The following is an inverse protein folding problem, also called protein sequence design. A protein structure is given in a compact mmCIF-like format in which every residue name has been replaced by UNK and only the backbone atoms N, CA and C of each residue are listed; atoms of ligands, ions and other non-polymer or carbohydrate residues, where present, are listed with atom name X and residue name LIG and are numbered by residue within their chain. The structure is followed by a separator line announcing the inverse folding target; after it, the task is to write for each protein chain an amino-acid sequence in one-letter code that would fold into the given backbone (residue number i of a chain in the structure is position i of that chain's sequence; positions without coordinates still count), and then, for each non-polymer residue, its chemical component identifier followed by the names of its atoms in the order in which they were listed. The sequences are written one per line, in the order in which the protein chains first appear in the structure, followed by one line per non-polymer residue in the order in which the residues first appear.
data_IF_752133695403
#
_entry.id   IF_752133695403
#
_cell.length_a   1.000
_cell.length_b   1.000
_cell.length_c   1.000
_cell.angle_alpha   90.00
_cell.angle_beta   90.00
_cell.angle_gamma   90.00
#
_symmetry.space_group_name_H-M   'P 1'
#
loop_
_entity.id
_entity.type
_entity.pdbx_description
1 polymer ?
#
# COMPACT_ATOMS: atom_id res chain seq x y z
N UNK A 1 -39.83 18.24 -17.19
CA UNK A 1 -39.45 17.70 -15.80
C UNK A 1 -39.44 19.44 -14.81
N UNK A 2 -39.14 20.01 -15.73
CA UNK A 2 -39.43 21.46 -15.19
C UNK A 2 -40.64 21.78 -14.85
N UNK A 3 -41.71 21.45 -15.12
CA UNK A 3 -43.14 22.16 -14.91
C UNK A 3 -44.08 20.42 -14.36
N UNK A 4 -42.72 19.96 -13.26
CA UNK A 4 -43.79 18.59 -13.07
C UNK A 4 -44.04 19.00 -11.53
N UNK A 5 -45.30 18.93 -11.09
CA UNK A 5 -45.63 19.77 -9.87
C UNK A 5 -45.73 18.39 -8.88
N UNK A 6 -45.29 17.49 -9.18
CA UNK A 6 -45.32 15.87 -8.20
C UNK A 6 -43.51 15.62 -8.37
N UNK A 7 -42.79 16.01 -6.68
CA UNK A 7 -42.05 15.40 -6.14
C UNK A 7 -41.04 14.12 -7.12
N UNK A 8 -40.53 13.97 -7.85
CA UNK A 8 -40.20 12.97 -8.69
C UNK A 8 -38.71 12.11 -8.43
N UNK A 9 -38.34 10.84 -7.77
CA UNK A 9 -37.34 10.61 -6.95
C UNK A 9 -36.32 9.31 -7.99
N UNK A 10 -35.05 10.14 -8.91
CA UNK A 10 -34.85 8.99 -9.64
C UNK A 10 -33.53 7.93 -9.23
N UNK A 11 -33.60 7.06 -9.11
CA UNK A 11 -32.29 5.90 -8.96
C UNK A 11 -31.77 5.42 -10.09
N UNK A 12 -30.60 6.16 -10.25
CA UNK A 12 -29.69 5.37 -11.31
C UNK A 12 -28.31 4.23 -10.88
N UNK A 13 -27.63 3.75 -11.37
CA UNK A 13 -26.54 3.06 -10.71
C UNK A 13 -25.15 3.59 -11.73
N UNK A 14 -25.75 4.64 -12.69
CA UNK A 14 -24.32 5.83 -13.05
C UNK A 14 -25.05 7.18 -14.05
N UNK A 15 -25.02 7.98 -13.68
CA UNK A 15 -24.84 9.42 -14.43
C UNK A 15 -24.16 9.27 -15.78
N UNK A 16 -23.56 9.00 -15.90
CA UNK A 16 -22.72 8.82 -17.23
C UNK A 16 -23.51 8.51 -18.53
N UNK A 17 -24.50 8.07 -18.33
CA UNK A 17 -25.91 7.43 -19.63
C UNK A 17 -26.45 8.45 -19.46
N UNK A 18 -26.56 9.77 -18.82
CA UNK A 18 -27.76 10.51 -18.59
C UNK A 18 -26.91 11.62 -19.52
N UNK A 19 -27.57 12.16 -20.22
CA UNK A 19 -27.29 13.59 -20.90
C UNK A 19 -27.62 14.83 -19.92
N UNK A 20 -26.01 15.32 -20.12
CA UNK A 20 -25.68 16.40 -18.70
C UNK A 20 -27.17 17.66 -18.65
N UNK A 21 -27.92 17.98 -19.96
CA UNK A 21 -28.63 18.58 -19.88
C UNK A 21 -30.23 18.10 -19.34
N UNK A 22 -29.85 17.26 -19.29
CA UNK A 22 -31.24 16.22 -18.49
C UNK A 22 -31.04 16.29 -16.57
N UNK A 23 -29.43 16.54 -16.25
CA UNK A 23 -29.06 15.96 -15.26
C UNK A 23 -29.13 17.97 -14.45
N UNK A 24 -29.18 18.78 -15.59
CA UNK A 24 -29.56 20.26 -15.11
C UNK A 24 -31.19 20.96 -14.68
N UNK A 25 -31.59 19.65 -14.85
CA UNK A 25 -33.06 19.76 -14.77
C UNK A 25 -33.48 18.84 -13.30
N UNK A 26 -33.09 18.84 -13.09
CA UNK A 26 -32.79 17.54 -11.65
C UNK A 26 -32.73 19.12 -10.46
N UNK A 27 -33.40 19.34 -9.50
CA UNK A 27 -33.27 20.09 -8.40
C UNK A 27 -32.41 19.72 -7.71
N UNK A 28 -32.13 18.50 -7.59
CA UNK A 28 -30.95 18.03 -6.12
C UNK A 28 -30.98 16.50 -7.00
N UNK A 29 -29.02 16.56 -7.07
CA UNK A 29 -28.68 15.05 -7.48
C UNK A 29 -27.53 15.02 -6.03
N UNK A 30 -28.04 13.61 -5.92
CA UNK A 30 -27.37 13.21 -4.55
C UNK A 30 -26.95 11.84 -5.43
N UNK A 31 -24.91 11.73 -5.32
CA UNK A 31 -24.65 11.18 -5.48
C UNK A 31 -24.35 9.66 -4.44
N UNK A 32 -24.51 8.83 -3.90
CA UNK A 32 -24.63 7.71 -3.13
C UNK A 32 -23.23 7.01 -3.10
N UNK A 33 -22.13 7.55 -2.70
CA UNK A 33 -20.36 6.99 -3.38
C UNK A 33 -20.36 5.62 -1.98
N UNK A 34 -19.60 4.81 -2.79
CA UNK A 34 -19.44 3.69 -1.91
C UNK A 34 -18.63 4.26 -0.24
N UNK A 35 -18.98 3.32 0.68
CA UNK A 35 -19.06 3.52 2.06
C UNK A 35 -17.46 3.81 2.52
N UNK A 36 -17.34 4.73 3.11
CA UNK A 36 -15.48 4.84 3.65
C UNK A 36 -15.56 3.55 4.67
N UNK A 37 -14.02 2.72 5.22
CA UNK A 37 -13.71 1.98 5.87
C UNK A 37 -14.70 2.51 7.09
N UNK A 38 -14.83 4.02 7.92
CA UNK A 38 -15.25 4.15 9.15
C UNK A 38 -16.66 3.78 8.81
N UNK A 39 -17.88 4.16 7.37
CA UNK A 39 -18.47 3.97 7.69
C UNK A 39 -19.29 2.57 7.34
N UNK A 40 -18.46 1.80 6.28
CA UNK A 40 -18.67 0.35 6.07
C UNK A 40 -18.78 -0.24 7.97
N UNK A 41 -17.78 0.19 9.10
CA UNK A 41 -17.41 -0.11 10.13
C UNK A 41 -18.87 -0.28 10.78
N UNK A 42 -19.70 0.96 10.72
CA UNK A 42 -20.80 1.37 11.57
C UNK A 42 -21.49 0.61 11.30
N UNK A 43 -22.07 0.35 9.63
CA UNK A 43 -22.75 -0.42 9.18
C UNK A 43 -22.86 -1.99 9.55
N UNK A 44 -21.45 -2.43 9.53
CA UNK A 44 -21.36 -4.00 9.90
C UNK A 44 -21.45 -4.18 11.30
N UNK A 45 -21.57 -3.11 12.39
CA UNK A 45 -21.77 -3.51 13.97
C UNK A 45 -23.21 -3.19 13.76
N UNK A 46 -23.39 -2.15 12.92
CA UNK A 46 -25.28 -2.48 13.06
C UNK A 46 -26.20 -4.00 12.54
N UNK A 47 -25.40 -4.13 11.78
CA UNK A 47 -25.60 -6.36 11.53
C UNK A 47 -25.46 -6.53 12.40
N UNK A 48 -24.18 -6.73 12.79
CA UNK A 48 -23.34 -7.60 13.91
C UNK A 48 -22.89 -7.04 15.16
N UNK A 49 -24.20 -6.96 15.99
CA UNK A 49 -24.01 -6.29 17.61
C UNK A 49 -22.87 -7.40 18.37
N UNK A 50 -22.53 -6.55 19.15
CA UNK A 50 -21.36 -7.17 20.62
C UNK A 50 -21.80 -8.49 20.53
N UNK A 51 -20.29 -9.41 20.19
CA UNK A 51 -20.60 -10.57 20.56
C UNK A 51 -21.06 -11.90 19.48
N UNK A 52 -21.26 -11.22 18.15
CA UNK A 52 -21.31 -11.95 17.30
C UNK A 52 -20.55 -12.33 16.32
N UNK A 53 -19.79 -11.41 15.96
CA UNK A 53 -18.58 -11.47 15.31
C UNK A 53 -16.97 -10.93 16.47
N UNK A 54 -16.25 -11.38 15.64
CA UNK A 54 -15.06 -10.73 16.31
C UNK A 54 -14.66 -9.24 16.05
N UNK A 55 -14.33 -8.94 17.03
CA UNK A 55 -13.63 -7.28 16.78
C UNK A 55 -12.72 -7.25 15.23
N UNK A 56 -11.72 -8.00 15.11
CA UNK A 56 -10.95 -8.38 14.62
C UNK A 56 -11.80 -8.73 13.19
N UNK A 57 -12.48 -9.35 12.66
CA UNK A 57 -13.40 -10.04 11.53
C UNK A 57 -14.23 -9.08 11.37
N UNK A 58 -15.32 -7.83 12.07
CA UNK A 58 -15.70 -6.62 11.50
C UNK A 58 -14.42 -5.78 10.96
N UNK A 59 -13.56 -5.68 11.69
CA UNK A 59 -12.24 -4.68 11.22
C UNK A 59 -11.89 -4.98 9.71
N UNK A 60 -12.06 -6.69 9.12
CA UNK A 60 -11.29 -7.14 8.32
C UNK A 60 -12.24 -6.81 7.45
N UNK A 61 -13.19 -7.33 7.84
CA UNK A 61 -14.88 -7.02 6.45
C UNK A 61 -14.79 -5.05 6.19
N UNK A 62 -14.91 -4.11 7.40
CA UNK A 62 -14.42 -2.98 6.56
C UNK A 62 -13.00 -2.61 5.75
N UNK A 63 -12.57 -3.16 5.44
CA UNK A 63 -11.29 -3.37 5.02
C UNK A 63 -11.25 -3.69 3.63
N UNK A 64 -12.25 -4.37 3.45
CA UNK A 64 -12.65 -5.28 2.22
C UNK A 64 -13.35 -3.72 1.28
N UNK A 65 -12.07 -3.32 0.10
CA UNK A 65 -12.50 -2.86 -0.90
C UNK A 65 -13.45 -3.02 -1.45
N UNK A 66 -14.50 -1.92 -1.47
CA UNK A 66 -15.97 -1.92 -2.44
C UNK A 66 -16.29 -3.33 -2.28
N UNK A 67 -16.98 -3.59 -0.48
CA UNK A 67 -17.99 -4.70 0.12
C UNK A 67 -19.27 -3.12 0.37
N UNK A 68 -20.37 -3.45 -0.19
CA UNK A 68 -21.49 -2.63 -0.49
C UNK A 68 -22.18 -2.75 0.15
N UNK A 69 -23.44 -1.84 1.15
CA UNK A 69 -24.24 -1.98 2.47
C UNK A 69 -25.21 -3.67 2.17
N UNK A 70 -25.75 -3.92 1.25
CA UNK A 70 -26.42 -4.96 1.04
C UNK A 70 -25.98 -5.96 1.27
N UNK A 71 -24.44 -5.99 1.14
CA UNK A 71 -24.06 -7.50 1.18
C UNK A 71 -23.47 -7.80 2.32
N UNK A 72 -23.05 -6.72 3.26
CA UNK A 72 -22.53 -6.95 4.93
C UNK A 72 -24.03 -7.76 5.31
N UNK A 73 -25.28 -6.52 4.98
CA UNK A 73 -26.80 -7.65 5.37
C UNK A 73 -26.77 -9.04 4.99
N UNK A 74 -26.46 -9.54 3.73
CA UNK A 74 -26.87 -10.64 2.95
C UNK A 74 -25.65 -11.49 4.34
N UNK A 75 -24.44 -11.23 4.33
CA UNK A 75 -23.37 -12.13 5.24
C UNK A 75 -24.45 -12.44 6.88
N UNK A 76 -25.01 -11.11 6.87
CA UNK A 76 -25.48 -11.31 8.08
C UNK A 76 -26.39 -12.33 8.06
N UNK A 77 -27.34 -11.83 6.78
CA UNK A 77 -28.48 -13.31 7.08
C UNK A 77 -28.03 -14.53 6.69
N UNK A 78 -26.61 -14.70 6.21
CA UNK A 78 -25.93 -16.18 6.01
C UNK A 78 -25.49 -16.88 7.69
N UNK A 79 -24.54 -16.04 8.28
CA UNK A 79 -24.68 -16.31 9.81
C UNK A 79 -25.62 -16.51 10.44
N UNK A 80 -26.69 -15.47 10.28
CA UNK A 80 -28.06 -15.86 11.11
C UNK A 80 -28.67 -17.07 10.93
N UNK A 81 -28.08 -17.46 9.38
CA UNK A 81 -28.75 -18.90 9.12
C UNK A 81 -28.34 -20.22 9.34
N UNK A 82 -26.68 -20.31 9.34
CA UNK A 82 -26.05 -20.98 9.53
C UNK A 82 -25.87 -21.34 10.65
N UNK A 83 -26.79 -20.78 11.92
CA UNK A 83 -26.81 -21.27 13.64
C UNK A 83 -25.48 -21.47 13.85
N UNK A 84 -24.48 -21.21 13.61
CA UNK A 84 -22.35 -21.69 13.88
C UNK A 84 -22.13 -21.35 15.46
N UNK A 85 -21.90 -22.34 16.08
CA UNK A 85 -22.08 -22.11 17.39
C UNK A 85 -20.65 -21.83 17.81
N UNK A 86 -19.99 -21.17 17.29
CA UNK A 86 -18.81 -20.56 17.69
C UNK A 86 -18.64 -19.09 17.16
N UNK A 87 -17.61 -18.33 17.88
CA UNK A 87 -17.62 -17.30 17.40
C UNK A 87 -16.51 -17.36 15.95
N UNK A 88 -15.75 -18.30 15.79
CA UNK A 88 -14.75 -18.62 14.85
C UNK A 88 -15.20 -19.14 13.84
N UNK A 89 -16.38 -19.95 14.05
CA UNK A 89 -17.01 -20.26 12.77
C UNK A 89 -18.04 -19.46 11.94
N UNK A 90 -18.35 -18.58 12.89
CA UNK A 90 -19.37 -16.83 12.10
C UNK A 90 -18.18 -15.98 11.67
N UNK A 91 -17.18 -15.68 11.99
CA UNK A 91 -15.93 -15.48 11.59
C UNK A 91 -15.77 -15.54 10.05
N UNK A 92 -15.42 -16.67 10.50
CA UNK A 92 -15.06 -17.62 9.13
C UNK A 92 -15.89 -17.72 7.88
N UNK A 93 -17.16 -18.09 8.14
CA UNK A 93 -18.74 -16.96 7.21
C UNK A 93 -18.86 -15.95 7.01
N UNK A 94 -18.35 -15.16 7.52
CA UNK A 94 -18.86 -13.46 7.61
C UNK A 94 -18.08 -13.36 6.06
N UNK A 95 -16.56 -13.80 6.31
CA UNK A 95 -16.08 -13.43 5.46
C UNK A 95 -15.85 -14.01 4.42
N UNK A 96 -15.79 -15.71 4.09
CA UNK A 96 -16.15 -16.22 3.16
C UNK A 96 -17.20 -16.13 2.26
N UNK A 97 -18.38 -15.18 2.71
CA UNK A 97 -19.54 -15.25 2.22
C UNK A 97 -19.15 -13.42 1.43
N UNK A 98 -18.63 -12.49 2.07
CA UNK A 98 -18.13 -11.39 1.51
C UNK A 98 -16.90 -11.28 0.47
N UNK A 99 -16.29 -12.50 0.19
CA UNK A 99 -15.49 -12.53 -0.72
C UNK A 99 -15.85 -13.47 -1.77
N UNK A 100 -16.35 -14.00 -1.37
CA UNK A 100 -17.20 -14.63 -2.33
C UNK A 100 -18.32 -13.81 -3.28
N UNK A 101 -18.80 -12.92 -2.51
CA UNK A 101 -20.00 -11.83 -3.22
C UNK A 101 -18.60 -11.08 -4.19
N UNK A 102 -17.62 -10.37 -3.79
CA UNK A 102 -16.81 -9.63 -4.62
C UNK A 102 -16.17 -9.86 -5.42
N UNK A 103 -15.61 -11.31 -5.28
CA UNK A 103 -15.42 -11.91 -6.45
C UNK A 103 -16.32 -12.41 -7.77
N UNK A 104 -17.65 -12.82 -7.18
CA UNK A 104 -18.67 -12.91 -8.74
C UNK A 104 -19.29 -11.41 -8.85
N UNK A 105 -18.56 -9.91 -8.41
CA UNK A 105 -18.54 -8.76 -9.13
C UNK A 105 -17.64 -8.26 -9.88
N UNK A 106 -16.44 -9.32 -10.29
CA UNK A 106 -15.41 -9.06 -11.07
C UNK A 106 -14.52 -8.17 -10.15
N UNK A 107 -14.72 -7.95 -9.08
CA UNK A 107 -14.04 -6.82 -7.85
C UNK A 107 -12.41 -7.61 -7.81
N UNK A 108 -11.38 -6.78 -8.61
CA UNK A 108 -10.18 -6.95 -8.09
C UNK A 108 -9.94 -7.74 -6.51
N UNK A 109 -8.97 -8.84 -6.23
CA UNK A 109 -8.86 -8.96 -5.36
C UNK A 109 -8.03 -7.96 -4.92
N UNK A 110 -8.41 -6.81 -2.93
CA UNK A 110 -7.59 -5.91 -2.94
C UNK A 110 -6.20 -6.52 -3.12
N UNK A 111 -5.25 -5.81 -3.24
CA UNK A 111 -3.98 -5.95 -2.80
C UNK A 111 -3.66 -6.45 -1.51
N UNK A 112 -3.16 -7.71 -2.03
CA UNK A 112 -2.34 -8.42 -0.44
C UNK A 112 -1.75 -7.60 0.15
N UNK A 113 -1.88 -6.33 0.79
CA UNK A 113 -1.28 -5.63 2.01
C UNK A 113 -0.43 -6.38 2.88
N UNK A 114 0.75 -6.90 2.53
CA UNK A 114 1.52 -7.48 3.35
C UNK A 114 1.53 -6.73 4.77
N UNK A 115 0.76 -7.31 5.75
CA UNK A 115 1.09 -6.69 7.32
C UNK A 115 2.42 -6.30 7.46
N UNK A 116 2.83 -4.97 8.29
CA UNK A 116 4.45 -5.03 8.87
C UNK A 116 4.75 -5.94 9.88
N UNK A 117 5.83 -6.72 9.13
CA UNK A 117 6.19 -7.84 10.17
C UNK A 117 6.66 -7.51 11.05
N UNK A 118 5.98 -8.47 12.25
CA UNK A 118 5.94 -8.57 13.63
C UNK A 118 7.36 -7.63 14.44
N UNK A 119 8.38 -7.26 13.15
CA UNK A 119 9.72 -6.83 13.98
C UNK A 119 10.03 -5.67 12.85
N UNK A 120 9.14 -5.22 12.46
CA UNK A 120 9.81 -4.27 12.11
C UNK A 120 10.15 -2.82 12.39
N UNK A 121 11.40 -2.08 12.37
CA UNK A 121 12.15 -1.82 13.07
C UNK A 121 13.00 -0.36 12.18
N UNK A 122 12.72 0.75 12.57
CA UNK A 122 13.15 2.42 11.42
C UNK A 122 15.02 1.55 11.86
N UNK A 123 14.93 1.32 12.36
CA UNK A 123 16.47 1.21 13.09
C UNK A 123 17.19 0.32 11.73
N UNK A 124 17.17 -0.59 11.10
CA UNK A 124 16.80 -1.40 9.83
C UNK A 124 16.70 -1.01 8.62
N UNK A 125 16.51 0.49 8.88
CA UNK A 125 16.15 1.04 7.31
C UNK A 125 17.33 2.17 7.36
N UNK A 126 18.16 1.49 5.80
CA UNK A 126 19.28 3.16 5.58
C UNK A 126 18.63 4.00 4.72
N UNK A 127 18.31 4.90 5.49
CA UNK A 127 18.11 6.42 4.91
C UNK A 127 18.73 7.85 5.09
N UNK A 128 18.42 8.77 3.76
CA UNK A 128 19.44 9.76 4.32
C UNK A 128 18.87 10.58 5.37
N UNK A 129 17.77 10.59 6.09
CA UNK A 129 17.23 11.50 7.10
C UNK A 129 16.78 10.71 7.59
N UNK A 130 16.50 11.10 9.16
CA UNK A 130 16.41 10.76 10.72
C UNK A 130 14.78 10.27 10.05
N UNK A 131 14.20 9.09 10.34
CA UNK A 131 12.60 8.09 10.02
C UNK A 131 11.68 9.05 11.12
N UNK A 132 12.34 8.79 12.75
CA UNK A 132 11.13 8.82 13.64
C UNK A 132 11.15 10.18 13.86
N UNK A 133 12.11 11.35 13.36
CA UNK A 133 11.40 12.48 13.46
C UNK A 133 10.79 13.11 12.34
N UNK A 134 11.11 12.47 11.10
CA UNK A 134 10.09 12.68 10.07
C UNK A 134 8.82 12.10 10.01
N UNK A 135 8.59 10.77 10.89
CA UNK A 135 7.18 10.33 11.28
C UNK A 135 6.26 11.20 12.44
N UNK A 136 7.59 12.06 13.44
CA UNK A 136 6.94 12.84 14.28
C UNK A 136 6.44 14.43 14.23
N UNK A 137 7.60 14.76 12.91
CA UNK A 137 6.65 15.55 12.08
C UNK A 137 5.62 15.89 11.12
N UNK A 138 5.40 14.39 10.72
CA UNK A 138 4.29 14.25 9.47
C UNK A 138 3.01 14.27 10.76
N UNK A 139 2.85 13.15 11.93
CA UNK A 139 1.93 13.47 12.86
C UNK A 139 1.75 15.08 13.36
N UNK A 140 2.61 16.20 13.27
CA UNK A 140 2.16 17.27 13.79
C UNK A 140 1.57 18.08 12.65
N UNK A 141 2.00 17.90 11.22
CA UNK A 141 1.59 18.68 10.31
C UNK A 141 0.40 18.39 9.88
N UNK A 142 -0.25 16.84 10.03
CA UNK A 142 -0.98 16.18 9.25
C UNK A 142 -1.18 16.33 7.70
N UNK A 143 -0.81 17.03 7.05
CA UNK A 143 -0.65 16.76 5.48
C UNK A 143 0.79 16.88 5.29
N UNK A 144 1.50 16.13 4.15
CA UNK A 144 2.63 16.32 3.36
C UNK A 144 3.38 15.03 2.40
N UNK A 145 4.10 15.93 1.63
CA UNK A 145 3.95 14.42 -0.02
C UNK A 145 5.46 14.44 0.38
N UNK A 146 5.42 12.66 0.17
CA UNK A 146 6.97 11.98 0.32
C UNK A 146 7.01 11.36 -0.80
N UNK A 147 8.58 11.48 -1.28
CA UNK A 147 8.70 11.02 -2.35
C UNK A 147 9.93 9.86 -1.54
N UNK A 148 9.61 8.41 -1.73
CA UNK A 148 10.59 7.57 -1.10
C UNK A 148 11.43 6.85 -2.31
N UNK A 149 13.06 6.91 -2.30
CA UNK A 149 13.35 6.43 -3.64
C UNK A 149 14.72 5.55 -3.29
N UNK A 150 14.92 5.13 -3.69
CA UNK A 150 16.18 3.79 -3.60
C UNK A 150 15.92 2.41 -4.37
N UNK A 151 17.02 1.16 -4.44
CA UNK A 151 17.32 0.13 -4.56
C UNK A 151 15.72 -0.29 -4.06
N UNK A 152 15.36 -1.66 -4.90
CA UNK A 152 14.18 -2.67 -4.34
C UNK A 152 14.51 -3.08 -3.09
N UNK A 153 13.61 -3.65 -2.40
CA UNK A 153 13.92 -4.11 -1.00
C UNK A 153 14.10 -3.25 0.03
N UNK A 154 14.10 -2.42 0.01
CA UNK A 154 15.14 -1.09 1.40
C UNK A 154 13.91 -1.01 2.22
N UNK A 155 12.56 -1.60 2.22
CA UNK A 155 11.71 -0.83 3.06
C UNK A 155 10.80 0.06 2.95
N UNK A 156 10.57 0.44 1.43
CA UNK A 156 9.96 1.89 0.97
C UNK A 156 8.81 2.04 1.53
N UNK A 157 7.97 1.02 0.34
CA UNK A 157 6.41 0.44 1.09
C UNK A 157 5.91 0.22 2.11
N UNK A 158 7.17 -0.65 3.22
CA UNK A 158 6.54 -0.82 4.23
C UNK A 158 7.33 0.38 5.35
N UNK A 159 7.84 1.25 4.98
CA UNK A 159 7.77 2.75 5.68
C UNK A 159 6.49 3.18 5.34
N UNK A 160 5.53 3.00 4.23
CA UNK A 160 4.30 3.57 4.09
C UNK A 160 3.37 3.36 5.10
N UNK A 161 3.29 1.98 5.60
CA UNK A 161 2.78 1.11 6.29
C UNK A 161 3.08 1.49 7.84
N UNK A 162 4.43 2.11 8.41
CA UNK A 162 4.64 2.00 9.54
C UNK A 162 3.99 3.79 9.86
N UNK A 163 4.40 4.73 8.67
CA UNK A 163 3.71 6.10 8.68
C UNK A 163 1.54 5.50 9.39
N UNK A 164 0.98 4.78 8.29
CA UNK A 164 -0.22 5.24 8.70
C UNK A 164 -0.45 4.23 9.97
N UNK A 165 0.50 3.61 10.44
CA UNK A 165 -0.23 2.97 11.77
C UNK A 165 0.59 3.67 12.69
N UNK A 166 1.55 4.66 13.00
CA UNK A 166 2.42 5.43 13.65
C UNK A 166 0.76 6.57 13.78
N UNK A 167 0.00 7.26 12.54
CA UNK A 167 -0.86 8.23 12.78
C UNK A 167 -2.17 7.63 13.44
N UNK A 168 -1.91 6.45 13.27
CA UNK A 168 -3.57 6.22 13.10
C UNK A 168 -4.93 6.32 12.66
N UNK A 169 -4.16 6.01 11.21
CA UNK A 169 -4.76 6.33 9.80
C UNK A 169 -4.89 5.47 9.02
N UNK A 170 -5.80 4.98 8.15
CA UNK A 170 -6.20 4.30 7.39
C UNK A 170 -5.05 4.22 6.34
N UNK A 171 -4.46 2.82 5.44
CA UNK A 171 -3.77 3.36 4.82
C UNK A 171 -4.62 2.56 3.18
N UNK A 172 -4.25 3.53 2.59
CA UNK A 172 -4.90 3.25 0.61
C UNK A 172 -2.97 3.39 0.40
N UNK A 173 -3.29 1.82 -0.20
CA UNK A 173 -2.04 1.26 -1.07
C UNK A 173 -2.83 1.29 -2.68
N UNK A 174 -2.08 2.09 -3.58
CA UNK A 174 -2.42 1.68 -5.29
C UNK A 174 -0.81 1.70 -5.62
N UNK A 175 -1.61 0.69 -6.65
CA UNK A 175 -0.14 0.45 -7.17
C UNK A 175 -0.22 1.31 -8.78
N UNK A 176 1.06 1.80 -9.60
CA UNK A 176 1.03 2.47 -10.49
C UNK A 176 0.18 1.99 -11.42
N UNK A 177 0.54 0.64 -11.83
CA UNK A 177 0.31 -0.30 -13.13
C UNK A 177 -1.60 -0.52 -12.79
N UNK A 178 -2.28 -0.16 -11.36
CA UNK A 178 -3.58 -0.31 -11.06
C UNK A 178 -4.23 1.07 -12.02
N UNK A 179 -2.93 2.40 -11.49
CA UNK A 179 -4.10 3.32 -12.38
C UNK A 179 -3.98 3.72 -13.58
N UNK A 180 -2.88 3.40 -14.59
CA UNK A 180 -2.48 3.57 -15.29
C UNK A 180 -3.71 2.52 -16.22
N UNK A 181 -4.08 3.34 -17.66
CA UNK A 181 -4.79 2.68 -18.68
C UNK A 181 -4.55 2.91 -19.70
N UNK A 182 -4.94 2.34 -20.90
CA UNK A 182 -4.48 2.59 -22.38
C UNK A 182 -5.48 3.15 -22.82
N UNK A 183 -6.95 3.09 -22.03
CA UNK A 183 -7.89 3.91 -22.44
C UNK A 183 -7.54 5.93 -21.67
N UNK A 184 -7.90 6.42 -23.11
CA UNK A 184 -7.27 8.28 -22.80
C UNK A 184 -8.65 8.50 -22.23
N UNK A 185 -8.02 9.31 -20.65
CA UNK A 185 -8.38 9.93 -19.97
C UNK A 185 -9.25 8.80 -18.32
N UNK A 186 -8.98 7.31 -18.58
CA UNK A 186 -9.29 6.51 -17.98
C UNK A 186 -8.46 6.66 -16.65
N UNK A 187 -7.24 6.78 -16.66
CA UNK A 187 -5.63 7.32 -15.68
C UNK A 187 -5.81 8.06 -14.80
N UNK A 188 -6.31 9.37 -15.79
CA UNK A 188 -6.60 10.72 -14.90
C UNK A 188 -8.13 10.14 -14.00
N UNK A 189 -9.03 9.89 -14.24
CA UNK A 189 -10.49 9.32 -13.43
C UNK A 189 -10.01 8.40 -12.59
N UNK A 190 -8.81 7.43 -12.77
CA UNK A 190 -8.46 6.35 -11.45
C UNK A 190 -7.27 7.29 -10.43
N UNK A 191 -6.88 8.24 -11.34
CA UNK A 191 -6.05 9.44 -10.22
C UNK A 191 -6.71 9.77 -8.77
N UNK A 192 -7.48 10.48 -9.56
CA UNK A 192 -8.20 11.54 -8.73
C UNK A 192 -9.49 11.11 -7.71
N UNK A 193 -9.97 9.60 -8.29
CA UNK A 193 -10.75 8.35 -7.12
C UNK A 193 -9.70 8.05 -6.54
N UNK A 194 -8.36 7.90 -6.46
CA UNK A 194 -7.45 7.33 -5.65
C UNK A 194 -6.92 8.68 -4.44
N UNK A 195 -7.17 9.70 -5.04
CA UNK A 195 -6.86 11.15 -4.01
C UNK A 195 -7.88 11.60 -3.08
N UNK A 196 -9.50 11.74 -4.16
CA UNK A 196 -10.85 11.53 -3.40
C UNK A 196 -10.76 10.57 -2.13
N UNK A 197 -10.33 8.92 -2.73
CA UNK A 197 -10.58 7.81 -1.58
C UNK A 197 -9.85 8.11 -0.38
N UNK A 198 -8.61 8.68 -0.76
CA UNK A 198 -8.15 9.17 0.61
C UNK A 198 -8.30 10.20 1.49
N UNK A 199 -8.84 11.32 0.69
CA UNK A 199 -9.45 12.40 1.52
C UNK A 199 -10.81 12.23 2.10
N UNK A 200 -11.55 11.76 1.53
CA UNK A 200 -13.16 10.89 2.11
C UNK A 200 -12.78 10.07 3.36
N UNK A 201 -11.50 9.02 3.34
CA UNK A 201 -11.64 8.19 4.24
C UNK A 201 -10.41 8.67 5.35
N UNK A 202 -9.44 9.93 5.11
CA UNK A 202 -9.19 10.98 5.52
C UNK A 202 -7.58 9.44 6.10
N UNK A 203 -6.98 8.97 5.14
CA UNK A 203 -6.06 7.88 5.04
C UNK A 203 -4.59 8.12 4.44
N UNK A 204 -3.88 7.61 4.74
CA UNK A 204 -2.39 8.05 4.15
C UNK A 204 -2.57 7.12 2.83
N UNK A 205 -2.17 7.80 1.78
CA UNK A 205 -2.18 7.79 0.35
C UNK A 205 -0.52 6.65 0.10
N UNK A 206 -0.80 5.87 -0.18
CA UNK A 206 0.53 5.12 -1.00
C UNK A 206 0.58 5.08 -2.20
N UNK A 207 1.06 5.39 -3.49
CA UNK A 207 1.17 5.44 -4.48
C UNK A 207 2.58 4.57 -4.83
N UNK A 208 2.78 2.48 -4.58
CA UNK A 208 4.00 2.12 -4.89
C UNK A 208 3.95 1.78 -6.45
N UNK A 209 5.50 1.91 -6.48
CA UNK A 209 6.21 1.06 -8.16
C UNK A 209 5.66 2.45 -8.73
N UNK A 210 5.91 3.70 -8.40
CA UNK A 210 5.21 5.24 -8.90
C UNK A 210 6.11 5.32 -10.03
N UNK A 211 7.03 4.75 -10.43
CA UNK A 211 8.04 5.31 -11.51
C UNK A 211 7.56 5.19 -12.83
N UNK A 212 6.16 4.86 -13.53
CA UNK A 212 5.95 5.23 -14.74
C UNK A 212 5.57 6.82 -14.69
N UNK A 213 5.13 7.02 -13.27
CA UNK A 213 4.65 8.58 -13.04
C UNK A 213 5.58 9.24 -12.93
N UNK A 214 6.97 9.13 -12.52
CA UNK A 214 7.88 9.77 -11.98
C UNK A 214 9.56 10.41 -12.97
N UNK A 215 9.15 9.40 -13.99
CA UNK A 215 10.47 9.22 -14.97
C UNK A 215 10.85 10.31 -15.48
N UNK A 216 12.03 10.75 -16.08
CA UNK A 216 12.39 11.33 -16.93
C UNK A 216 11.41 11.41 -18.10
N UNK A 217 11.04 12.85 -18.38
CA UNK A 217 10.28 13.28 -19.61
C UNK A 217 10.82 13.31 -20.74
N UNK A 218 12.22 13.29 -21.01
CA UNK A 218 13.16 13.01 -21.97
C UNK A 218 12.92 12.62 -23.52
N UNK A 219 12.18 11.40 -23.10
CA UNK A 219 12.18 9.87 -23.65
C UNK A 219 10.96 9.79 -24.30
N UNK A 220 10.01 10.63 -23.81
CA UNK A 220 8.44 10.01 -23.92
C UNK A 220 8.28 9.97 -25.47
N UNK A 221 7.70 8.82 -26.00
CA UNK A 221 7.23 9.07 -27.66
C UNK A 221 6.12 9.22 -27.50
N UNK A 222 5.00 9.20 -26.76
CA UNK A 222 3.38 9.42 -26.53
C UNK A 222 2.88 10.67 -25.61
N UNK A 223 2.33 11.47 -26.47
CA UNK A 223 1.41 12.95 -25.72
C UNK A 223 1.16 12.31 -24.27
N UNK A 224 0.03 11.55 -24.64
CA UNK A 224 -0.43 11.01 -23.22
C UNK A 224 -0.10 10.40 -22.16
N UNK A 225 1.57 9.89 -22.04
CA UNK A 225 2.18 9.97 -20.81
C UNK A 225 2.75 11.40 -20.33
N UNK A 226 2.66 12.41 -20.73
CA UNK A 226 3.10 13.37 -20.42
C UNK A 226 1.62 14.15 -19.47
N UNK A 227 0.68 13.99 -20.06
CA UNK A 227 -0.54 14.31 -19.43
C UNK A 227 -0.74 14.28 -18.49
N UNK A 228 -0.51 12.22 -18.23
CA UNK A 228 -0.67 11.50 -17.06
C UNK A 228 -0.17 12.13 -15.81
N UNK A 229 1.33 12.17 -16.34
CA UNK A 229 2.41 12.48 -15.02
C UNK A 229 1.58 13.83 -14.66
N UNK A 230 1.39 14.63 -15.93
CA UNK A 230 0.71 16.36 -15.10
C UNK A 230 -0.49 16.27 -14.38
N UNK A 231 -1.19 15.26 -14.54
CA UNK A 231 -2.55 14.70 -13.71
C UNK A 231 -2.13 14.90 -12.30
N UNK A 232 -1.42 13.97 -11.81
CA UNK A 232 -0.42 13.43 -10.81
C UNK A 232 0.20 14.41 -10.22
N UNK A 233 0.99 15.48 -10.47
CA UNK A 233 1.44 16.41 -10.29
C UNK A 233 0.40 17.30 -9.46
N UNK A 234 -0.72 17.66 -10.36
CA UNK A 234 -1.99 18.70 -10.29
C UNK A 234 -2.79 17.99 -8.89
N UNK A 235 -3.14 16.67 -8.98
CA UNK A 235 -3.91 15.90 -7.57
C UNK A 235 -2.82 16.14 -6.50
N UNK A 236 -1.77 15.72 -6.88
CA UNK A 236 -0.82 15.83 -5.49
C UNK A 236 -0.56 17.84 -4.77
N UNK A 237 -0.62 18.35 -5.46
CA UNK A 237 -0.18 19.52 -4.98
C UNK A 237 -2.03 20.35 -4.47
N UNK A 238 -2.76 19.51 -5.00
CA UNK A 238 -4.21 20.16 -4.45
C UNK A 238 -4.66 19.05 -3.02
N UNK A 239 -3.91 18.19 -3.14
CA UNK A 239 -4.32 17.14 -1.85
C UNK A 239 -3.48 17.56 -0.30
N UNK A 240 -4.69 17.45 0.72
CA UNK A 240 -4.56 18.40 1.55
C UNK A 240 -4.04 16.92 2.87
N UNK A 241 -3.74 16.20 2.63
CA UNK A 241 -3.62 15.09 2.73
C UNK A 241 -2.23 14.10 3.13
N UNK A 242 -2.48 13.11 3.86
CA UNK A 242 -0.87 12.58 3.53
C UNK A 242 -0.86 11.65 2.18
N UNK A 243 0.44 11.96 1.63
CA UNK A 243 0.93 11.24 0.46
C UNK A 243 2.24 10.96 -0.04
N UNK A 244 2.54 9.72 -0.16
CA UNK A 244 3.69 8.66 -0.40
C UNK A 244 3.75 7.89 -1.24
N UNK A 245 4.64 8.71 -2.27
CA UNK A 245 5.32 7.75 -3.62
C UNK A 245 6.44 6.83 -3.38
N UNK A 246 6.41 5.91 -3.53
CA UNK A 246 7.42 4.81 -3.82
C UNK A 246 8.48 4.37 -5.03
N UNK A 247 9.80 4.56 -5.16
CA UNK A 247 10.07 4.38 -6.68
C UNK A 247 11.24 3.55 -6.59
N UNK A 248 11.64 2.88 -7.31
CA UNK A 248 12.83 2.14 -7.11
C UNK A 248 14.01 2.80 -8.67
N UNK A 249 13.62 4.15 -9.22
CA UNK A 249 14.57 4.50 -9.98
C UNK A 249 15.15 6.01 -9.14
N UNK A 250 16.52 5.91 -8.91
CA UNK A 250 17.26 6.42 -8.12
C UNK A 250 17.61 7.44 -9.69
N UNK A 251 18.30 7.03 -10.45
CA UNK A 251 18.88 8.17 -11.37
C UNK A 251 18.08 8.72 -12.36
N UNK A 252 17.05 8.12 -12.61
CA UNK A 252 15.97 9.04 -13.50
C UNK A 252 14.80 9.26 -13.63
N UNK A 253 14.34 9.84 -12.00
CA UNK A 253 13.78 10.62 -11.77
C UNK A 253 13.71 12.05 -11.97
N UNK A 254 12.48 12.75 -12.94
CA UNK A 254 12.40 13.80 -12.91
C UNK A 254 12.54 15.12 -12.15
N UNK A 255 13.46 16.37 -12.53
CA UNK A 255 13.45 16.84 -11.52
C UNK A 255 12.33 17.81 -11.34
N UNK A 256 11.22 18.14 -11.80
CA UNK A 256 10.35 19.00 -11.99
C UNK A 256 9.12 18.14 -11.14
N UNK A 257 8.87 17.09 -11.27
CA UNK A 257 8.65 16.40 -10.29
C UNK A 257 8.41 15.98 -8.68
N UNK A 258 10.08 16.32 -8.59
CA UNK A 258 10.76 16.11 -7.34
C UNK A 258 10.60 17.32 -6.87
N UNK A 259 10.67 18.27 -7.51
CA UNK A 259 10.26 20.01 -6.53
C UNK A 259 9.14 20.41 -5.87
N UNK A 260 8.04 19.58 -6.00
CA UNK A 260 6.19 19.44 -5.39
C UNK A 260 6.19 18.18 -4.47
N UNK A 261 7.19 17.70 -3.86
CA UNK A 261 7.69 16.81 -2.66
C UNK A 261 8.00 17.92 -1.38
N UNK A 262 7.54 17.94 -0.58
CA UNK A 262 7.79 18.63 0.78
C UNK A 262 9.25 17.52 1.08
N UNK A 263 9.25 16.41 0.86
CA UNK A 263 10.43 15.30 1.52
C UNK A 263 10.44 14.46 0.77
N UNK A 264 11.99 14.54 0.53
CA UNK A 264 12.22 13.49 -0.38
C UNK A 264 13.44 12.51 0.60
N UNK A 265 13.01 11.15 0.45
CA UNK A 265 13.81 10.19 1.15
C UNK A 265 14.38 9.13 0.57
N UNK A 266 15.63 9.43 0.86
CA UNK A 266 16.92 8.05 -0.05
C UNK A 266 16.59 7.17 0.63
N UNK A 267 16.63 6.13 0.14
CA UNK A 267 16.65 4.53 0.66
C UNK A 267 17.88 4.01 0.28
N UNK A 268 19.01 3.25 0.87
CA UNK A 268 20.55 2.48 0.16
C UNK A 268 20.28 1.09 0.97
N UNK A 269 21.60 0.53 1.08
CA UNK A 269 21.98 -0.54 1.16
C UNK A 269 22.10 -0.89 2.72
N UNK A 270 22.31 -1.71 3.64
CA UNK A 270 22.43 -1.36 4.76
C UNK A 270 23.58 -1.09 5.13
N UNK A 271 23.88 -0.68 6.43
CA UNK A 271 25.50 -0.05 6.77
C UNK A 271 26.08 -1.49 7.58
N UNK A 272 27.09 -1.29 7.32
CA UNK A 272 27.74 -2.63 8.25
C UNK A 272 27.44 -2.88 9.41
N UNK A 273 27.01 -1.61 10.72
CA UNK A 273 26.24 -2.06 12.20
C UNK A 273 24.81 -2.46 11.83
N UNK A 274 24.27 -1.62 10.97
CA UNK A 274 22.76 -2.63 10.53
C UNK A 274 22.48 -3.56 9.91
N UNK A 275 23.60 -4.08 9.07
CA UNK A 275 23.60 -5.53 8.94
C UNK A 275 23.87 -6.59 9.70
N UNK A 276 24.66 -6.49 10.40
CA UNK A 276 25.11 -6.96 11.95
C UNK A 276 24.28 -6.71 13.01
N UNK A 277 23.90 -6.21 13.29
CA UNK A 277 22.35 -5.70 13.88
C UNK A 277 20.83 -6.97 13.98
N UNK A 278 20.85 -6.30 12.66
CA UNK A 278 19.67 -7.01 12.06
C UNK A 278 20.50 -8.80 12.47
N UNK A 279 20.96 -8.78 11.56
CA UNK A 279 21.69 -10.46 11.73
C UNK A 279 21.48 -11.21 12.81
N UNK A 280 21.84 -10.14 14.17
CA UNK A 280 22.03 -10.97 14.96
C UNK A 280 20.74 -10.84 15.59
N UNK A 281 20.13 -10.30 15.24
CA UNK A 281 18.59 -10.13 16.13
C UNK A 281 17.65 -11.31 15.84
N UNK A 282 18.06 -11.58 14.28
CA UNK A 282 17.21 -12.82 13.75
C UNK A 282 17.46 -14.36 14.41
N UNK A 283 18.75 -14.08 14.36
CA UNK A 283 19.93 -15.35 15.05
C UNK A 283 19.63 -15.84 16.68
N UNK A 284 19.45 -14.31 17.71
CA UNK A 284 19.05 -14.36 18.91
C UNK A 284 18.85 -15.55 19.18
N UNK A 285 17.78 -16.03 19.33
CA UNK A 285 16.84 -17.32 19.58
C UNK A 285 17.58 -18.76 19.16
N UNK A 286 18.65 -18.67 18.56
CA UNK A 286 19.10 -20.00 17.90
C UNK A 286 20.64 -19.89 18.37
N UNK A 287 21.39 -18.99 18.27
CA UNK A 287 22.77 -19.64 18.51
C UNK A 287 23.34 -17.85 18.93
N UNK A 288 24.81 -17.95 19.36
CA UNK A 288 25.76 -16.81 19.38
C UNK A 288 26.30 -17.20 17.71
N UNK A 289 26.76 -16.15 16.83
CA UNK A 289 27.18 -16.01 15.50
C UNK A 289 28.71 -15.71 15.42
N UNK A 290 29.52 -16.88 15.49
CA UNK A 290 30.93 -16.90 15.52
C UNK A 290 31.82 -15.69 14.80
N UNK A 291 32.51 -15.16 14.68
CA UNK A 291 33.30 -13.54 14.27
C UNK A 291 33.85 -14.10 13.00
N UNK A 292 33.99 -15.39 12.47
CA UNK A 292 34.28 -15.78 11.08
C UNK A 292 32.97 -15.27 10.06
N UNK A 293 31.63 -15.51 10.81
CA UNK A 293 30.14 -15.27 10.40
C UNK A 293 30.46 -13.56 9.67
N UNK A 294 30.32 -13.32 11.38
CA UNK A 294 30.34 -11.41 10.91
C UNK A 294 30.92 -10.87 10.06
N UNK A 295 32.53 -11.16 10.04
CA UNK A 295 33.46 -11.17 9.40
C UNK A 295 33.14 -11.08 7.69
N UNK A 296 32.23 -12.31 6.86
CA UNK A 296 31.63 -12.55 5.81
C UNK A 296 30.98 -11.05 5.60
N UNK A 297 29.58 -11.48 6.68
CA UNK A 297 28.38 -10.58 6.38
C UNK A 297 28.94 -9.24 6.09
N UNK A 298 30.12 -8.47 6.67
CA UNK A 298 30.90 -7.76 6.74
C UNK A 298 30.64 -7.25 5.29
N UNK A 299 31.04 -7.93 4.28
CA UNK A 299 31.59 -7.78 2.91
C UNK A 299 30.28 -8.02 1.93
N UNK A 300 29.04 -8.04 2.63
CA UNK A 300 27.69 -8.15 1.39
C UNK A 300 27.36 -6.69 1.56
N UNK A 301 27.68 -5.82 0.60
CA UNK A 301 27.71 -4.67 0.82
C UNK A 301 26.49 -4.07 0.34
N UNK A 302 25.34 -4.63 -0.80
CA UNK A 302 24.63 -4.73 -1.59
C UNK A 302 22.91 -4.99 -0.88
N UNK A 303 23.25 -5.44 0.53
CA UNK A 303 21.92 -6.24 1.37
C UNK A 303 21.15 -5.30 1.62
N UNK A 304 20.02 -5.57 1.35
CA UNK A 304 18.97 -4.58 2.00
C UNK A 304 17.83 -5.36 3.14
N UNK A 305 16.94 -5.06 3.83
CA UNK A 305 16.07 -6.00 4.75
C UNK A 305 15.41 -6.99 3.87
N UNK A 306 14.91 -6.68 2.43
CA UNK A 306 14.31 -7.34 1.74
C UNK A 306 14.67 -8.88 1.45
N UNK A 307 15.96 -9.05 1.42
CA UNK A 307 16.78 -10.50 1.29
C UNK A 307 16.68 -10.99 2.41
N UNK A 308 17.12 -10.11 3.59
CA UNK A 308 16.45 -10.93 5.22
C UNK A 308 15.19 -11.81 5.18
N UNK A 309 14.45 -10.62 4.45
CA UNK A 309 12.69 -11.34 4.71
C UNK A 309 12.68 -12.39 3.47
N UNK A 310 13.71 -12.51 2.14
CA UNK A 310 13.59 -13.95 0.96
C UNK A 310 14.37 -14.66 2.32
N UNK A 311 15.17 -14.43 2.72
CA UNK A 311 15.82 -16.10 3.44
C UNK A 311 15.46 -16.33 4.40
N UNK A 312 14.72 -15.78 5.23
CA UNK A 312 13.84 -16.54 5.92
C UNK A 312 12.17 -16.62 5.79
N UNK A 313 11.72 -16.37 4.39
CA UNK A 313 10.29 -16.90 3.71
C UNK A 313 10.86 -18.39 3.48
N UNK A 314 12.20 -18.57 2.58
CA UNK A 314 12.87 -19.62 2.27
C UNK A 314 13.14 -20.86 3.34
N UNK A 315 13.86 -20.53 4.21
CA UNK A 315 14.53 -21.76 5.64
C UNK A 315 12.74 -21.77 5.82
N UNK A 316 12.33 -21.07 6.49
CA UNK A 316 10.46 -21.36 6.89
C UNK A 316 9.47 -22.64 6.10
N UNK A 317 10.03 -21.92 4.38
CA UNK A 317 9.42 -23.09 3.73
C UNK A 317 10.06 -23.77 3.62
N UNK A 318 10.95 -24.46 4.24
CA UNK A 318 11.64 -26.02 4.29
C UNK A 318 11.82 -26.58 5.37
N UNK A 319 11.46 -25.75 6.53
CA UNK A 319 11.24 -26.75 7.86
C UNK A 319 12.93 -26.15 8.52
N UNK A 320 13.78 -25.48 7.96
CA UNK A 320 14.88 -25.45 8.08
C UNK A 320 14.83 -24.67 9.77
N UNK A 321 15.81 -25.08 10.47
CA UNK A 321 16.16 -24.14 11.86
C UNK A 321 16.94 -22.90 10.93
N UNK A 322 16.49 -21.70 11.97
CA UNK A 322 17.26 -20.29 11.35
C UNK A 322 18.81 -20.51 11.92
N UNK A 323 19.76 -21.00 11.54
CA UNK A 323 20.91 -21.28 11.94
C UNK A 323 22.16 -20.37 11.25
N UNK A 324 23.03 -19.08 12.04
CA UNK A 324 23.57 -18.56 11.86
C UNK A 324 24.43 -18.89 10.48
N UNK A 325 24.82 -20.01 10.14
CA UNK A 325 25.36 -20.22 8.67
C UNK A 325 24.53 -20.57 7.81
N UNK A 326 22.89 -21.07 7.89
CA UNK A 326 22.20 -21.18 7.08
C UNK A 326 22.17 -19.81 6.65
N UNK A 327 21.75 -18.86 7.27
CA UNK A 327 21.07 -17.63 7.27
C UNK A 327 22.05 -16.87 6.28
N UNK A 328 23.40 -16.66 6.39
CA UNK A 328 24.75 -15.87 5.99
C UNK A 328 24.46 -16.83 4.92
N UNK A 329 24.49 -18.16 4.49
CA UNK A 329 24.93 -18.62 3.15
C UNK A 329 24.00 -18.11 1.88
N UNK A 330 22.32 -18.32 2.49
CA UNK A 330 21.23 -17.68 1.69
C UNK A 330 21.73 -15.69 1.69
N UNK A 331 22.21 -15.45 2.43
CA UNK A 331 22.27 -14.28 2.16
C UNK A 331 23.38 -13.67 0.94
N UNK A 332 24.43 -14.70 1.59
CA UNK A 332 25.37 -14.84 -0.27
C UNK A 332 24.76 -15.06 -1.16
N UNK A 333 23.89 -15.81 -1.33
CA UNK A 333 23.30 -16.65 -2.49
C UNK A 333 22.50 -14.82 -3.76
N UNK A 334 21.91 -14.36 -2.47
CA UNK A 334 20.59 -13.71 -2.60
C UNK A 334 22.11 -12.35 -3.43
N UNK A 335 22.52 -11.91 -2.63
CA UNK A 335 23.57 -11.11 -3.17
C UNK A 335 24.22 -11.02 -4.59
N UNK A 336 24.61 -12.48 -5.09
CA UNK A 336 24.83 -13.47 -5.83
C UNK A 336 24.23 -12.75 -7.52
N UNK A 337 22.43 -12.65 -7.34
CA UNK A 337 21.55 -12.70 -7.87
C UNK A 337 21.79 -10.99 -8.17
N UNK A 338 22.17 -10.35 -7.61
CA UNK A 338 22.03 -8.29 -7.93
C UNK A 338 22.88 -8.15 -9.07
N UNK A 339 22.27 -7.13 -10.18
CA UNK A 339 23.16 -6.75 -11.01
C UNK A 339 24.22 -6.27 -10.82
N UNK A 340 24.18 -5.33 -9.60
CA UNK A 340 25.40 -4.32 -9.34
C UNK A 340 26.39 -5.42 -8.90
N UNK A 341 26.36 -6.57 -8.82
CA UNK A 341 27.69 -7.16 -8.18
C UNK A 341 28.74 -7.80 -9.67
N UNK A 342 27.93 -7.90 -10.78
CA UNK A 342 28.16 -8.43 -11.69
C UNK A 342 29.23 -7.14 -12.71
N UNK A 343 28.58 -5.58 -12.21
CA UNK A 343 29.40 -4.30 -13.07
C UNK A 343 30.48 -4.74 -11.79
N UNK A 344 30.79 -4.54 -10.84
CA UNK A 344 31.89 -4.29 -10.26
C UNK A 344 33.07 -5.54 -10.63
N UNK A 345 32.70 -6.44 -11.73
CA UNK A 345 34.11 -7.76 -11.50
C UNK A 345 34.81 -7.15 -12.72
N UNK A 346 34.09 -5.97 -13.62
CA UNK A 346 35.13 -5.58 -14.77
C UNK A 346 35.90 -3.97 -14.29
N UNK A 347 36.46 -4.14 -13.83
CA UNK A 347 37.64 -3.44 -13.43
C UNK A 347 38.65 -4.04 -13.22
N UNK A 348 39.93 -3.94 -14.69
CA UNK A 348 41.16 -4.17 -13.66
C UNK A 348 42.33 -3.82 -12.91
N UNK A 349 42.77 -4.92 -12.26
CA UNK A 349 43.90 -4.12 -11.51
C UNK A 349 44.86 -3.21 -11.62
#
# INVERSE_FOLDING_TARGET
LEENPVPTIWVSNGIHSIDPAHLRRFDLVVEFRQPTSRVRRRIIDNHFPKGVLSETAKDTLARMERLPPARVERAARVVKALRSSTTTERDAEALQVAELSLAAMGAKRPPRTSPLPSHYDTAFLNADRNLDSLVDGLSKSGSARLCLYGPPGTGKTALGHYVAQQLDRPLLVKRASDLLSCWLGQTEKNLAEAFREASDEDAVLLIDEADSFLQDRSGAERSWEITQVNEMLTQMESFEGLFIASTNLVDSLDAASLRRFDFKVRFDFLRRHQRRALFLRLVADHATADDLILRRLDQLDLLVPGDFANVLRQLNALGDSITPSGLLHGLEMEVQLKPDNNTRRIGFR
#
